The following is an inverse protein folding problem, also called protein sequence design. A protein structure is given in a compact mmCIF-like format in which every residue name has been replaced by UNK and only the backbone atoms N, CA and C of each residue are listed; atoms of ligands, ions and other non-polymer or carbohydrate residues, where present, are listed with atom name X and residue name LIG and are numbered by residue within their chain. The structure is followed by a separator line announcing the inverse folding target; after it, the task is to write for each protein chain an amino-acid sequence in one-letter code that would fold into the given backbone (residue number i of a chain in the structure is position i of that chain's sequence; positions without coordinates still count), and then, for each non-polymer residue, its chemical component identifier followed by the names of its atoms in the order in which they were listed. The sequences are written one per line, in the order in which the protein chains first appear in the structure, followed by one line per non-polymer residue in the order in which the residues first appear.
data_IF_119541653301
#
_entry.id   IF_119541653301
#
_cell.length_a   1.000
_cell.length_b   1.000
_cell.length_c   1.000
_cell.angle_alpha   90.00
_cell.angle_beta   90.00
_cell.angle_gamma   90.00
#
_symmetry.space_group_name_H-M   'P 1'
#
loop_
_entity.id
_entity.type
_entity.pdbx_description
1 polymer ?
#
# COMPACT_ATOMS: atom_id res chain seq x y z
N UNK A 1 -28.17 58.49 47.97
CA UNK A 1 -27.69 57.10 48.27
C UNK A 1 -28.64 56.05 47.89
N UNK A 2 -28.25 55.52 46.89
CA UNK A 2 -28.64 54.17 46.28
C UNK A 2 -27.66 53.28 45.26
N UNK A 3 -27.54 52.45 45.64
CA UNK A 3 -26.48 50.96 44.80
C UNK A 3 -26.62 50.84 43.33
N UNK A 4 -26.15 50.98 42.79
CA UNK A 4 -26.02 50.92 41.09
C UNK A 4 -25.88 49.24 41.13
N UNK A 5 -26.19 48.52 39.72
CA UNK A 5 -27.16 47.78 39.18
C UNK A 5 -26.49 47.70 37.80
N UNK A 6 -24.93 46.95 37.90
CA UNK A 6 -24.39 46.89 37.01
C UNK A 6 -25.47 45.86 35.63
N UNK A 7 -25.41 46.35 34.52
CA UNK A 7 -25.69 45.30 33.45
C UNK A 7 -24.55 44.87 32.97
N UNK A 8 -24.47 43.53 32.68
CA UNK A 8 -23.46 43.04 31.77
C UNK A 8 -24.48 42.55 30.45
N UNK A 9 -23.71 43.10 29.36
CA UNK A 9 -23.99 43.16 28.01
C UNK A 9 -23.31 41.51 27.53
N UNK A 10 -23.96 40.58 26.73
CA UNK A 10 -23.43 39.56 26.13
C UNK A 10 -23.02 40.08 25.21
N UNK A 11 -21.34 39.66 24.53
CA UNK A 11 -20.86 40.02 23.61
C UNK A 11 -20.86 38.62 22.96
N UNK A 12 -21.01 38.33 21.35
CA UNK A 12 -20.77 37.15 20.66
C UNK A 12 -19.61 37.48 20.09
N UNK A 13 -18.47 36.09 20.12
CA UNK A 13 -17.34 35.98 19.70
C UNK A 13 -16.77 35.46 18.20
N UNK A 14 -17.18 36.74 17.30
CA UNK A 14 -16.86 36.02 15.90
C UNK A 14 -14.81 35.83 15.49
N UNK A 15 -15.04 34.57 15.08
CA UNK A 15 -14.10 34.37 15.19
C UNK A 15 -13.29 34.54 13.55
N UNK A 16 -12.62 35.68 13.15
CA UNK A 16 -11.84 36.06 11.96
C UNK A 16 -10.92 34.68 11.77
N UNK A 17 -10.88 34.18 10.62
CA UNK A 17 -9.81 33.50 10.15
C UNK A 17 -8.73 34.60 9.35
N UNK A 18 -7.66 34.92 10.00
CA UNK A 18 -6.86 35.65 9.26
C UNK A 18 -5.98 34.69 8.44
N UNK A 19 -6.25 35.00 7.06
CA UNK A 19 -5.12 33.90 5.82
C UNK A 19 -3.96 35.14 5.95
N UNK A 20 -2.84 34.40 6.51
CA UNK A 20 -1.64 34.78 6.50
C UNK A 20 -0.85 34.58 4.92
N UNK A 21 -1.16 35.38 4.15
CA UNK A 21 0.10 35.09 2.94
C UNK A 21 1.07 35.24 3.24
N UNK A 22 2.31 34.42 3.41
CA UNK A 22 3.53 35.19 3.59
C UNK A 22 4.19 34.28 2.27
N UNK A 23 4.48 34.96 1.67
CA UNK A 23 5.73 34.65 0.62
C UNK A 23 6.58 33.76 0.85
N UNK A 24 7.18 32.60 0.22
CA UNK A 24 8.05 31.73 0.32
C UNK A 24 8.98 32.11 -0.58
N UNK A 25 10.40 32.71 0.41
CA UNK A 25 11.57 32.45 -0.20
C UNK A 25 12.00 31.15 -0.16
N UNK A 26 12.13 30.44 -1.10
CA UNK A 26 12.93 29.50 -1.13
C UNK A 26 14.50 29.47 -0.95
N UNK A 27 15.27 29.39 0.04
CA UNK A 27 16.75 29.32 0.28
C UNK A 27 16.90 27.73 -0.54
N UNK A 28 17.53 28.41 -1.87
CA UNK A 28 18.37 26.56 -2.44
C UNK A 28 19.46 26.24 -1.34
N UNK A 29 19.15 24.98 -0.88
CA UNK A 29 20.02 24.43 -0.06
C UNK A 29 20.71 23.78 -1.50
N UNK A 30 22.16 23.28 -1.89
CA UNK A 30 22.50 22.35 -2.85
C UNK A 30 22.64 21.42 -2.46
N UNK A 31 21.82 20.50 -3.14
CA UNK A 31 21.63 18.87 -2.80
C UNK A 31 22.79 18.26 -4.04
N UNK A 32 23.04 17.19 -3.17
CA UNK A 32 24.21 17.17 -4.05
C UNK A 32 23.49 16.31 -5.44
N UNK A 33 24.14 17.02 -6.38
CA UNK A 33 24.05 16.04 -7.99
C UNK A 33 22.40 16.08 -8.68
N UNK A 34 21.55 16.64 -8.02
CA UNK A 34 20.04 16.15 -8.63
C UNK A 34 19.47 17.85 -8.87
N UNK A 35 18.92 18.37 -9.47
CA UNK A 35 18.21 19.66 -9.95
C UNK A 35 16.71 19.35 -9.46
N UNK A 36 16.04 20.62 -9.38
CA UNK A 36 14.58 21.06 -8.29
C UNK A 36 13.97 20.95 -9.95
N UNK A 37 14.07 20.45 -11.16
CA UNK A 37 13.73 20.43 -12.54
C UNK A 37 13.34 18.93 -12.17
N UNK A 38 14.43 18.28 -12.06
CA UNK A 38 14.27 16.87 -12.61
C UNK A 38 13.55 16.64 -11.73
N UNK A 39 13.64 16.44 -10.11
CA UNK A 39 12.68 16.26 -9.22
C UNK A 39 11.25 16.27 -9.53
N UNK A 40 11.03 17.81 -10.06
CA UNK A 40 9.61 18.38 -10.03
C UNK A 40 8.95 17.12 -11.16
N UNK A 41 9.67 17.03 -12.41
CA UNK A 41 9.29 15.70 -13.61
C UNK A 41 9.25 14.42 -13.03
N UNK A 42 9.86 13.83 -12.02
CA UNK A 42 10.18 12.49 -11.52
C UNK A 42 8.47 12.79 -11.01
N UNK A 43 8.51 13.48 -9.95
CA UNK A 43 7.12 13.76 -9.23
C UNK A 43 5.89 13.68 -9.93
N UNK A 44 5.79 14.57 -11.27
CA UNK A 44 4.87 14.50 -11.66
C UNK A 44 4.29 12.97 -12.52
N UNK A 45 5.58 12.33 -12.82
CA UNK A 45 5.43 11.15 -13.58
C UNK A 45 4.55 10.39 -12.43
N UNK A 46 5.38 10.56 -10.78
CA UNK A 46 4.76 9.10 -10.46
C UNK A 46 3.39 9.60 -9.81
N UNK A 47 3.16 10.91 -9.63
CA UNK A 47 1.65 11.24 -9.40
C UNK A 47 0.48 10.67 -10.66
N UNK A 48 1.10 10.59 -12.03
CA UNK A 48 0.73 10.26 -13.07
C UNK A 48 0.32 9.20 -13.22
N UNK A 49 1.48 8.09 -12.93
CA UNK A 49 1.13 6.30 -12.77
C UNK A 49 0.43 5.86 -11.71
N UNK A 50 0.66 6.54 -10.65
CA UNK A 50 -0.35 6.48 -9.71
C UNK A 50 -1.74 6.70 -9.82
N UNK A 51 -2.02 7.59 -10.55
CA UNK A 51 -3.14 8.37 -10.57
C UNK A 51 -4.22 7.12 -12.04
N UNK A 52 -3.23 6.63 -12.62
CA UNK A 52 -3.55 5.39 -13.55
C UNK A 52 -3.98 4.43 -12.97
N UNK A 53 -2.72 3.95 -12.31
CA UNK A 53 -2.80 2.28 -12.00
C UNK A 53 -3.25 2.06 -10.36
N UNK A 54 -3.77 2.92 -9.28
CA UNK A 54 -3.74 3.15 -7.89
C UNK A 54 -4.20 4.21 -7.76
N UNK A 55 -5.78 4.55 -8.40
CA UNK A 55 -6.60 5.51 -7.95
C UNK A 55 -6.54 5.57 -6.07
N UNK A 56 -7.14 4.55 -5.88
CA UNK A 56 -7.35 4.94 -4.31
C UNK A 56 -6.42 5.30 -3.62
N UNK A 57 -5.09 4.80 -4.03
CA UNK A 57 -3.89 5.63 -3.38
C UNK A 57 -3.77 7.00 -4.12
N UNK A 58 -4.30 7.86 -4.57
CA UNK A 58 -4.15 9.22 -5.37
C UNK A 58 -5.30 10.09 -4.49
N UNK A 59 -6.42 9.14 -3.83
CA UNK A 59 -7.45 9.82 -3.19
C UNK A 59 -6.79 9.77 -1.62
N UNK A 60 -6.03 9.65 -1.45
CA UNK A 60 -5.09 9.12 -0.23
C UNK A 60 -4.05 9.86 0.09
N UNK A 61 -3.94 10.55 -0.76
CA UNK A 61 -2.28 11.90 -0.60
C UNK A 61 -2.68 12.90 0.10
N UNK A 62 -3.86 13.86 0.22
CA UNK A 62 -3.94 14.63 0.97
C UNK A 62 -3.93 14.32 2.81
N UNK A 63 -3.95 13.25 3.10
CA UNK A 63 -3.54 12.78 4.29
C UNK A 63 -1.90 11.99 4.85
N UNK A 64 -1.39 12.20 3.79
CA UNK A 64 0.19 12.28 3.99
C UNK A 64 0.96 13.31 3.92
N UNK A 65 1.96 13.63 5.13
CA UNK A 65 2.37 14.37 5.76
C UNK A 65 3.34 15.48 4.46
N UNK A 66 3.08 16.59 4.41
CA UNK A 66 4.41 17.14 3.16
C UNK A 66 5.86 16.86 2.56
N UNK A 67 6.24 16.57 4.25
CA UNK A 67 7.78 16.17 4.30
C UNK A 67 7.75 14.98 3.48
N UNK A 68 6.76 13.90 3.55
CA UNK A 68 6.87 12.27 3.30
C UNK A 68 6.09 11.98 1.75
N UNK A 69 5.63 12.82 1.13
CA UNK A 69 4.71 12.95 0.23
C UNK A 69 6.13 12.48 -1.45
N UNK A 70 7.18 12.98 -1.29
CA UNK A 70 7.52 12.56 -2.12
C UNK A 70 8.23 10.66 -2.19
N UNK A 71 8.47 10.50 -0.98
CA UNK A 71 8.49 8.97 -0.69
C UNK A 71 7.05 8.51 -0.91
N UNK A 72 5.95 8.82 -0.54
CA UNK A 72 4.73 8.49 -0.69
C UNK A 72 4.75 7.89 -2.29
N UNK A 73 5.17 9.05 -3.14
CA UNK A 73 4.78 8.89 -4.46
C UNK A 73 5.60 7.59 -5.30
N UNK A 74 7.10 8.04 -4.60
CA UNK A 74 8.32 6.91 -4.78
C UNK A 74 8.03 5.40 -4.56
N UNK A 75 7.58 5.00 -3.23
CA UNK A 75 7.61 4.03 -3.07
C UNK A 75 6.32 3.43 -3.52
N UNK A 76 5.47 3.87 -4.20
CA UNK A 76 4.00 3.50 -4.66
C UNK A 76 4.35 3.26 -5.96
N UNK A 77 4.73 4.20 -6.46
CA UNK A 77 5.40 4.25 -8.06
C UNK A 77 6.22 2.64 -8.33
N UNK A 78 7.01 2.83 -7.38
CA UNK A 78 8.06 1.36 -7.49
C UNK A 78 7.02 0.23 -7.38
N UNK A 79 6.34 0.42 -6.58
CA UNK A 79 5.22 -0.66 -6.03
C UNK A 79 4.26 -1.00 -7.21
N UNK A 80 4.29 -0.32 -8.22
CA UNK A 80 3.14 0.09 -9.25
C UNK A 80 4.11 -1.07 -10.23
N UNK A 81 5.50 -0.47 -10.47
CA UNK A 81 6.06 -0.83 -11.79
C UNK A 81 6.71 -2.23 -11.40
N UNK A 82 7.07 -2.79 -10.36
CA UNK A 82 7.15 -4.12 -10.22
C UNK A 82 5.84 -4.78 -10.09
N UNK A 83 4.95 -4.74 -9.49
CA UNK A 83 3.41 -5.71 -9.90
C UNK A 83 3.60 -5.98 -11.42
N UNK A 84 3.37 -4.65 -11.83
CA UNK A 84 3.03 -4.80 -13.72
C UNK A 84 4.41 -5.54 -14.33
N UNK A 85 5.43 -6.00 -13.52
CA UNK A 85 6.82 -6.69 -14.82
C UNK A 85 5.73 -8.16 -15.09
N UNK A 86 5.08 -9.15 -13.95
CA UNK A 86 4.21 -10.32 -14.45
C UNK A 86 3.40 -10.27 -16.02
N UNK A 87 2.43 -8.83 -15.50
CA UNK A 87 1.53 -8.63 -16.72
C UNK A 87 2.28 -8.24 -18.50
N UNK A 88 3.36 -7.10 -18.05
CA UNK A 88 4.13 -6.71 -19.40
C UNK A 88 5.36 -7.55 -19.84
N UNK A 89 5.46 -8.65 -19.78
CA UNK A 89 6.74 -9.42 -20.05
C UNK A 89 6.00 -11.42 -20.19
N UNK A 90 6.62 -11.16 -21.74
CA UNK A 90 6.03 -12.79 -21.86
C UNK A 90 6.82 -13.58 -21.86
N UNK A 91 8.15 -13.84 -21.33
CA UNK A 91 8.98 -14.71 -21.17
C UNK A 91 9.56 -14.46 -19.52
N UNK A 92 9.90 -15.42 -18.67
CA UNK A 92 10.21 -15.30 -17.41
C UNK A 92 11.80 -14.72 -17.51
N UNK A 93 12.39 -15.07 -18.11
CA UNK A 93 13.97 -14.65 -18.45
C UNK A 93 14.11 -13.01 -18.29
N UNK A 94 12.48 -12.28 -18.80
CA UNK A 94 12.88 -10.92 -19.51
C UNK A 94 11.97 -10.21 -17.80
N UNK A 95 11.11 -11.13 -17.56
CA UNK A 95 10.76 -10.37 -16.17
C UNK A 95 11.90 -10.61 -14.88
N UNK A 96 12.48 -11.47 -14.94
CA UNK A 96 13.97 -11.56 -14.09
C UNK A 96 14.66 -10.50 -14.46
N UNK A 97 15.25 -10.29 -15.84
CA UNK A 97 16.23 -9.01 -16.13
C UNK A 97 15.69 -7.78 -15.54
N UNK A 98 13.93 -7.82 -15.03
CA UNK A 98 13.66 -6.61 -15.24
C UNK A 98 13.46 -6.02 -13.29
N UNK A 99 13.12 -7.09 -12.92
CA UNK A 99 13.56 -7.93 -11.32
C UNK A 99 15.09 -6.71 -10.49
N UNK A 100 15.82 -7.40 -11.83
CA UNK A 100 17.26 -6.87 -11.56
C UNK A 100 17.59 -5.74 -12.06
N UNK A 101 16.95 -5.39 -12.64
CA UNK A 101 16.83 -3.59 -13.22
C UNK A 101 16.34 -2.99 -11.96
N UNK A 102 15.13 -3.45 -11.19
CA UNK A 102 14.75 -2.62 -10.29
C UNK A 102 15.93 -2.67 -8.37
N UNK A 103 16.27 -3.82 -8.39
CA UNK A 103 17.63 -4.24 -7.24
C UNK A 103 18.05 -3.06 -7.63
N UNK A 104 19.35 -2.90 -8.70
CA UNK A 104 20.03 -1.91 -8.95
C UNK A 104 19.76 -0.63 -8.75
N UNK A 105 18.30 -0.20 -9.64
CA UNK A 105 18.30 1.04 -9.68
C UNK A 105 17.47 1.42 -7.83
N UNK A 106 17.11 0.59 -6.53
CA UNK A 106 16.64 0.84 -5.67
C UNK A 106 17.98 1.13 -4.48
N UNK A 107 19.19 0.49 -5.27
CA UNK A 107 20.56 0.54 -4.72
C UNK A 107 21.49 1.37 -5.30
N UNK A 108 21.03 1.45 -6.52
CA UNK A 108 21.63 3.20 -7.04
C UNK A 108 20.97 4.62 -6.61
N UNK A 109 19.39 4.25 -5.94
CA UNK A 109 18.90 5.62 -5.55
C UNK A 109 19.72 6.14 -4.25
N UNK A 110 19.39 4.69 -3.41
CA UNK A 110 19.82 4.55 -1.96
C UNK A 110 21.31 5.42 -1.52
N UNK A 111 22.03 4.88 -2.72
CA UNK A 111 23.35 5.81 -2.56
C UNK A 111 24.05 6.94 -3.08
N UNK A 112 22.55 7.55 -3.56
CA UNK A 112 22.78 9.00 -4.09
C UNK A 112 23.01 8.66 -5.66
N UNK A 113 23.50 8.04 -6.52
CA UNK A 113 23.34 7.83 -7.58
C UNK A 113 22.35 7.16 -8.22
N UNK A 114 21.38 8.18 -8.18
CA UNK A 114 19.36 7.71 -9.15
C UNK A 114 19.90 7.44 -10.23
N UNK A 115 19.76 6.70 -11.36
CA UNK A 115 19.50 5.99 -12.76
C UNK A 115 18.36 7.24 -13.11
N UNK A 116 18.34 7.31 -14.55
CA UNK A 116 17.61 8.46 -15.37
C UNK A 116 16.33 7.55 -15.33
N UNK A 117 15.54 7.34 -14.06
CA UNK A 117 13.85 6.41 -14.43
C UNK A 117 13.58 7.49 -13.44
N UNK A 118 12.45 8.26 -13.37
CA UNK A 118 11.75 9.11 -12.63
C UNK A 118 11.43 8.68 -11.40
N UNK A 119 10.96 7.20 -10.44
CA UNK A 119 10.91 6.46 -9.55
C UNK A 119 12.17 6.25 -9.13
N UNK A 120 13.16 6.27 -9.62
CA UNK A 120 14.91 6.22 -8.73
C UNK A 120 15.03 8.02 -8.35
N UNK A 121 14.72 8.74 -9.23
CA UNK A 121 15.30 9.79 -8.97
C UNK A 121 14.28 10.57 -7.41
N UNK A 122 13.29 10.22 -7.82
CA UNK A 122 12.28 10.42 -6.89
C UNK A 122 12.49 9.89 -5.27
N UNK A 123 12.90 8.32 -5.58
CA UNK A 123 13.38 8.08 -4.20
C UNK A 123 14.93 8.12 -4.02
N UNK A 124 15.85 8.60 -4.69
CA UNK A 124 16.69 9.52 -4.25
C UNK A 124 16.76 10.53 -3.29
N UNK A 125 15.89 11.66 -3.99
CA UNK A 125 15.66 12.73 -3.14
C UNK A 125 14.50 12.51 -1.60
N UNK A 126 13.63 11.48 -1.83
CA UNK A 126 13.09 11.48 -0.86
C UNK A 126 13.65 10.87 0.17
N UNK A 127 14.88 9.73 0.39
CA UNK A 127 15.76 9.48 1.13
C UNK A 127 17.01 10.82 1.50
N UNK A 128 17.20 11.57 0.93
CA UNK A 128 18.08 12.75 0.94
C UNK A 128 17.08 13.43 1.99
N UNK A 129 15.58 13.79 1.76
CA UNK A 129 14.86 14.54 2.65
C UNK A 129 14.69 13.71 4.05
N UNK A 130 14.41 12.84 4.20
CA UNK A 130 14.32 11.45 4.89
C UNK A 130 15.51 11.99 5.51
N UNK A 131 16.70 11.90 5.94
CA UNK A 131 17.61 11.75 6.36
C UNK A 131 17.94 13.47 7.24
N UNK A 132 18.06 14.37 6.34
CA UNK A 132 17.84 15.76 6.76
C UNK A 132 16.72 16.20 7.78
N UNK A 133 15.41 15.76 7.34
CA UNK A 133 14.01 15.88 8.50
C UNK A 133 14.23 15.15 9.44
N UNK A 134 14.85 14.23 9.60
CA UNK A 134 14.91 13.33 10.94
C UNK A 134 16.59 13.36 11.75
N UNK A 135 16.73 14.17 11.22
CA UNK A 135 18.99 14.87 11.99
C UNK A 135 19.75 13.23 11.44
N UNK A 136 19.80 13.05 10.42
CA UNK A 136 20.26 11.05 10.64
C UNK A 136 19.77 10.00 11.17
N UNK A 137 18.89 10.22 11.59
CA UNK A 137 17.69 9.21 12.73
C UNK A 137 17.41 8.04 12.01
N UNK A 138 16.99 8.86 10.76
CA UNK A 138 16.20 7.75 9.64
C UNK A 138 16.39 7.53 8.72
N UNK A 139 16.19 6.09 8.09
CA UNK A 139 17.10 5.86 6.30
C UNK A 139 15.63 5.12 5.96
N UNK A 140 15.78 4.91 4.54
CA UNK A 140 15.27 3.72 4.03
C UNK A 140 15.45 2.24 4.02
N UNK A 141 14.87 1.04 4.54
CA UNK A 141 15.51 -0.48 4.26
C UNK A 141 15.88 -0.50 3.15
N UNK A 142 17.10 -0.82 2.59
CA UNK A 142 17.02 -1.65 1.41
C UNK A 142 16.69 -3.13 1.60
N UNK A 143 16.85 -3.59 2.13
CA UNK A 143 16.22 -4.66 2.76
C UNK A 143 14.80 -5.14 2.31
N UNK A 144 13.97 -4.22 3.27
CA UNK A 144 12.44 -4.30 3.09
C UNK A 144 12.18 -3.90 1.23
N UNK A 145 13.41 -2.59 0.68
CA UNK A 145 12.42 -2.59 -0.87
C UNK A 145 12.97 -3.70 -1.57
N UNK A 146 14.08 -4.54 -1.43
CA UNK A 146 14.64 -5.87 -1.89
C UNK A 146 13.60 -6.95 -1.79
N UNK A 147 13.17 -6.95 -0.43
CA UNK A 147 12.31 -7.84 -0.08
C UNK A 147 10.73 -8.05 -1.06
N UNK A 148 10.31 -6.84 -1.15
CA UNK A 148 9.25 -6.94 -2.37
C UNK A 148 9.26 -7.16 -3.45
N UNK A 149 10.75 -6.92 -4.39
CA UNK A 149 11.15 -7.49 -5.48
C UNK A 149 11.20 -8.80 -6.02
N UNK A 150 12.15 -9.32 -4.27
CA UNK A 150 12.24 -10.72 -4.47
C UNK A 150 11.11 -11.55 -4.48
N UNK A 151 10.35 -10.96 -3.86
CA UNK A 151 8.89 -12.14 -3.88
C UNK A 151 8.16 -12.01 -4.97
N UNK A 152 7.98 -10.50 -5.63
CA UNK A 152 7.66 -10.54 -6.88
C UNK A 152 8.19 -11.61 -7.67
N UNK A 153 9.54 -11.30 -7.79
CA UNK A 153 10.07 -12.31 -8.95
C UNK A 153 9.53 -13.76 -8.73
N UNK A 154 9.81 -13.97 -7.37
CA UNK A 154 9.17 -15.78 -7.34
C UNK A 154 7.45 -15.72 -7.69
N UNK A 155 6.76 -14.37 -7.71
CA UNK A 155 5.51 -14.70 -8.63
C UNK A 155 5.04 -14.31 -9.94
N UNK A 156 6.71 -14.20 -10.67
CA UNK A 156 6.25 -13.89 -12.03
C UNK A 156 5.85 -14.69 -13.24
N UNK A 157 5.67 -16.29 -12.75
CA UNK A 157 5.05 -17.17 -13.07
C UNK A 157 3.65 -17.29 -12.96
N UNK A 158 3.17 -16.41 -11.81
CA UNK A 158 1.82 -16.61 -11.31
C UNK A 158 1.38 -18.32 -10.79
N UNK A 159 2.72 -18.69 -10.11
CA UNK A 159 2.56 -20.13 -9.23
C UNK A 159 0.96 -20.12 -8.72
N UNK A 160 0.26 -21.32 -8.04
CA UNK A 160 -0.69 -21.31 -7.41
C UNK A 160 -0.42 -21.17 -5.91
N UNK A 161 -0.90 -20.53 -4.88
CA UNK A 161 -0.72 -20.64 -3.57
C UNK A 161 -0.55 -21.56 -2.48
N UNK A 162 0.18 -22.79 -2.19
CA UNK A 162 -0.41 -24.19 -1.64
C UNK A 162 -1.14 -23.41 -0.17
N UNK A 163 -1.13 -22.99 0.37
CA UNK A 163 -2.02 -22.69 1.68
C UNK A 163 -2.47 -20.97 1.54
N UNK A 164 -3.34 -20.77 2.61
CA UNK A 164 -4.33 -19.52 2.98
C UNK A 164 -2.88 -18.60 3.84
N UNK A 165 -2.25 -19.41 4.09
CA UNK A 165 -0.65 -19.02 5.27
C UNK A 165 0.37 -18.58 3.81
N UNK A 166 0.43 -19.07 3.00
CA UNK A 166 1.77 -18.54 1.97
C UNK A 166 0.77 -17.59 1.06
N UNK A 167 -0.69 -17.06 1.26
CA UNK A 167 -0.65 -15.70 0.28
C UNK A 167 -0.38 -14.66 1.81
N UNK A 168 -0.76 -14.92 2.58
CA UNK A 168 -0.99 -14.07 4.20
C UNK A 168 0.91 -13.60 4.23
N UNK A 169 1.49 -14.83 4.00
CA UNK A 169 2.81 -14.69 3.75
C UNK A 169 3.80 -13.87 2.60
N UNK A 170 3.31 -13.88 1.58
CA UNK A 170 3.32 -13.04 0.31
C UNK A 170 2.90 -11.43 0.55
N UNK A 171 1.83 -11.27 1.31
CA UNK A 171 0.72 -10.10 1.41
C UNK A 171 1.99 -9.40 2.47
N UNK A 172 2.48 -10.11 3.48
CA UNK A 172 3.45 -9.39 4.49
C UNK A 172 4.71 -9.34 3.69
N UNK A 173 5.26 -10.03 2.92
CA UNK A 173 6.56 -9.43 2.28
C UNK A 173 6.53 -8.27 0.91
N UNK A 174 5.05 -7.88 0.53
CA UNK A 174 4.89 -7.07 -0.15
C UNK A 174 3.91 -5.80 0.47
N UNK A 175 2.68 -6.11 0.49
CA UNK A 175 1.86 -5.16 1.23
C UNK A 175 2.48 -4.46 2.53
N UNK A 176 2.67 -5.39 3.12
CA UNK A 176 2.93 -4.68 4.50
C UNK A 176 4.35 -4.44 4.77
N UNK A 177 5.26 -4.89 4.09
CA UNK A 177 6.63 -4.10 3.95
C UNK A 177 6.72 -2.94 3.20
N UNK A 178 5.87 -2.96 2.02
CA UNK A 178 5.67 -1.05 1.67
C UNK A 178 4.81 -0.19 2.71
N UNK A 179 4.25 -0.82 3.81
CA UNK A 179 3.60 0.04 4.72
C UNK A 179 4.74 0.88 5.84
N UNK A 180 5.62 -0.25 6.18
CA UNK A 180 6.89 -0.18 6.90
C UNK A 180 7.64 0.78 6.30
N UNK A 181 8.02 0.66 5.33
CA UNK A 181 8.97 1.58 4.36
C UNK A 181 8.46 2.83 4.18
N UNK A 182 6.49 2.99 4.41
CA UNK A 182 6.18 4.28 4.37
C UNK A 182 5.95 4.92 5.88
N UNK A 183 6.22 4.06 6.82
CA UNK A 183 6.28 4.12 8.40
C UNK A 183 8.01 5.17 8.35
N UNK A 184 8.49 4.48 7.88
CA UNK A 184 9.98 5.32 7.89
C UNK A 184 9.95 6.57 7.30
N UNK A 185 9.14 6.76 6.41
CA UNK A 185 9.15 7.90 5.64
C UNK A 185 8.72 9.50 6.71
N UNK A 186 8.14 8.69 8.09
CA UNK A 186 7.27 9.58 9.53
C UNK A 186 8.52 9.99 10.01
N UNK A 187 9.49 9.33 9.80
CA UNK A 187 10.78 8.89 11.19
C UNK A 187 9.98 8.37 11.98
N UNK A 188 8.91 7.16 11.86
CA UNK A 188 8.46 6.82 13.20
C UNK A 188 9.26 5.51 13.71
N UNK A 189 9.50 5.10 14.65
CA UNK A 189 9.76 3.59 15.23
C UNK A 189 9.08 3.41 16.24
N UNK A 190 7.66 2.34 16.22
CA UNK A 190 6.46 1.94 16.65
C UNK A 190 6.31 1.02 16.74
N UNK A 191 6.75 0.10 17.84
CA UNK A 191 5.92 -1.53 17.14
C UNK A 191 4.76 -1.69 17.13
N UNK A 192 3.62 -0.55 17.57
CA UNK A 192 2.26 -0.75 17.47
C UNK A 192 1.94 -0.36 16.30
N UNK A 193 2.45 0.52 15.47
CA UNK A 193 2.52 0.90 14.06
C UNK A 193 3.07 0.15 13.01
N UNK A 194 4.08 -0.42 13.39
CA UNK A 194 4.31 -1.51 12.59
C UNK A 194 3.16 -2.86 12.64
N UNK A 195 2.77 -3.02 13.65
CA UNK A 195 1.88 -4.11 13.95
C UNK A 195 0.50 -4.29 13.71
N UNK A 196 0.08 -2.52 13.41
CA UNK A 196 -1.03 -1.86 12.49
C UNK A 196 -0.72 -2.09 11.31
N UNK A 197 0.48 -2.04 10.85
CA UNK A 197 0.85 -2.00 9.07
C UNK A 197 0.59 -3.36 9.22
N UNK A 198 1.21 -4.41 9.87
CA UNK A 198 1.40 -5.37 9.10
C UNK A 198 -0.10 -6.60 9.14
N UNK A 199 -0.98 -6.14 9.94
CA UNK A 199 -2.71 -6.62 9.62
C UNK A 199 -3.27 -5.86 8.71
N UNK A 200 -3.40 -4.55 8.39
CA UNK A 200 -3.73 -3.71 6.52
C UNK A 200 -3.17 -4.21 5.87
N UNK A 201 -1.49 -4.13 6.32
CA UNK A 201 -0.82 -4.72 4.74
C UNK A 201 -0.94 -6.24 4.48
N UNK A 202 -1.21 -7.19 5.19
CA UNK A 202 -2.04 -8.63 4.72
C UNK A 202 -3.15 -8.55 3.99
N UNK A 203 -4.32 -7.73 4.67
CA UNK A 203 -5.89 -7.64 4.61
C UNK A 203 -5.58 -6.95 3.27
N UNK A 204 -4.88 -6.07 2.65
CA UNK A 204 -4.52 -5.82 1.75
C UNK A 204 -4.33 -6.07 0.32
N UNK A 205 -2.84 -7.30 0.94
CA UNK A 205 -2.30 -8.26 0.03
C UNK A 205 -3.55 -9.30 -0.39
N UNK A 206 -4.02 -9.66 0.21
CA UNK A 206 -5.33 -10.92 0.30
C UNK A 206 -6.37 -10.31 -0.65
N UNK A 207 -6.76 -8.99 -0.38
CA UNK A 207 -7.58 -8.09 -1.10
C UNK A 207 -7.55 -8.31 -2.43
N UNK A 208 -6.40 -7.81 -3.05
CA UNK A 208 -5.73 -7.21 -4.26
C UNK A 208 -5.37 -8.78 -4.99
N UNK A 209 -5.03 -9.60 -4.44
CA UNK A 209 -5.24 -11.00 -5.02
C UNK A 209 -6.59 -11.77 -5.53
N UNK A 210 -7.64 -11.41 -4.37
CA UNK A 210 -9.23 -11.49 -5.17
C UNK A 210 -9.24 -10.97 -6.15
N UNK A 211 -8.55 -9.55 -5.76
CA UNK A 211 -9.40 -8.05 -7.15
C UNK A 211 -8.56 -8.37 -8.03
N UNK A 212 -7.77 -9.26 -8.52
CA UNK A 212 -6.76 -9.73 -9.61
C UNK A 212 -7.73 -11.00 -10.23
N UNK A 213 -8.20 -11.91 -10.03
CA UNK A 213 -8.67 -13.10 -9.82
C UNK A 213 -9.26 -13.32 -11.55
N UNK A 214 -10.21 -12.16 -11.54
CA UNK A 214 -10.84 -12.09 -12.60
C UNK A 214 -9.74 -11.69 -13.96
N UNK A 215 -9.17 -11.51 -13.86
CA UNK A 215 -7.59 -10.44 -14.78
C UNK A 215 -6.70 -11.31 -15.14
N UNK A 216 -6.64 -12.06 -14.20
CA UNK A 216 -5.50 -12.96 -14.40
C UNK A 216 -5.85 -14.43 -14.78
N UNK A 217 -7.31 -15.07 -14.62
CA UNK A 217 -7.98 -15.85 -14.98
C UNK A 217 -8.21 -15.91 -16.61
N UNK A 218 -8.57 -14.46 -16.83
CA UNK A 218 -8.93 -14.26 -18.12
C UNK A 218 -8.14 -13.15 -18.67
N UNK A 219 -6.80 -13.26 -19.16
CA UNK A 219 -5.84 -12.16 -19.50
C UNK A 219 -6.46 -11.84 -20.61
N UNK A 220 -6.22 -10.48 -21.09
CA UNK A 220 -6.88 -9.98 -22.69
C UNK A 220 -5.86 -10.27 -23.29
N UNK A 221 -6.25 -10.27 -24.90
CA UNK A 221 -5.77 -11.34 -25.78
C UNK A 221 -4.83 -10.30 -26.17
N UNK A 222 -2.85 -10.27 -26.18
CA UNK A 222 -2.25 -9.87 -26.75
C UNK A 222 -2.01 -8.48 -27.66
N UNK A 223 -2.08 -7.64 -27.80
CA UNK A 223 -1.98 -6.52 -28.64
C UNK A 223 -1.15 -7.02 -30.16
N UNK A 224 -2.46 -6.93 -31.29
CA UNK A 224 -2.07 -7.75 -32.68
C UNK A 224 -0.78 -6.65 -33.43
N UNK A 225 -0.01 -5.66 -32.95
CA UNK A 225 0.62 -4.52 -33.59
C UNK A 225 2.53 -5.37 -32.79
N UNK A 226 2.59 -6.32 -33.55
CA UNK A 226 3.65 -6.83 -33.31
C UNK A 226 4.16 -6.57 -35.01
N UNK A 227 5.64 -5.58 -35.27
CA UNK A 227 6.14 -5.38 -36.42
C UNK A 227 6.44 -7.08 -36.81
N UNK A 228 6.34 -7.21 -38.33
CA UNK A 228 6.77 -8.16 -38.77
C UNK A 228 8.15 -8.45 -39.09
N UNK A 229 8.80 -9.09 -37.95
CA UNK A 229 10.31 -9.57 -38.18
C UNK A 229 10.32 -10.71 -36.94
N UNK A 230 9.62 -11.53 -36.14
CA UNK A 230 9.97 -12.67 -35.79
C UNK A 230 9.50 -13.77 -36.46
N UNK A 231 10.42 -14.34 -37.18
CA UNK A 231 10.00 -15.93 -37.63
C UNK A 231 10.37 -16.52 -36.82
N UNK A 232 9.70 -17.44 -35.84
CA UNK A 232 9.85 -18.54 -34.86
C UNK A 232 8.51 -18.93 -34.29
N UNK A 233 8.33 -20.38 -35.09
CA UNK A 233 7.99 -21.76 -34.58
C UNK A 233 5.96 -21.57 -34.29
N UNK A 234 5.63 -22.79 -34.26
CA UNK A 234 3.93 -22.66 -33.57
C UNK A 234 3.96 -22.32 -32.38
N UNK A 235 3.62 -21.15 -32.04
CA UNK A 235 3.52 -20.72 -30.25
C UNK A 235 2.38 -22.36 -29.49
N UNK A 236 3.47 -22.43 -28.88
CA UNK A 236 2.48 -23.88 -27.94
C UNK A 236 2.04 -22.71 -26.80
N UNK A 237 0.61 -21.83 -26.47
CA UNK A 237 -0.07 -21.52 -25.31
C UNK A 237 0.42 -19.98 -25.42
N UNK A 238 -0.34 -19.17 -25.90
CA UNK A 238 -0.96 -18.16 -25.02
C UNK A 238 -0.45 -18.00 -23.13
N UNK A 239 -0.94 -16.84 -22.77
CA UNK A 239 -0.58 -16.61 -21.28
C UNK A 239 -2.05 -17.51 -21.32
N UNK A 240 -1.79 -18.61 -20.40
CA UNK A 240 -3.01 -19.60 -20.05
C UNK A 240 -3.37 -18.62 -18.63
N UNK A 241 -4.48 -18.49 -18.64
CA UNK A 241 -4.84 -17.89 -17.55
C UNK A 241 -4.99 -18.61 -15.92
N UNK A 242 -4.37 -17.94 -14.94
CA UNK A 242 -4.17 -18.66 -13.44
C UNK A 242 -4.94 -18.53 -12.66
N UNK A 243 -5.50 -19.48 -12.09
CA UNK A 243 -6.15 -19.02 -10.57
C UNK A 243 -5.40 -19.01 -9.38
N UNK A 244 -5.46 -18.08 -8.72
CA UNK A 244 -4.55 -17.45 -7.54
C UNK A 244 -5.09 -17.74 -6.09
N UNK A 245 -6.12 -18.15 -6.04
CA UNK A 245 -6.53 -18.97 -4.84
C UNK A 245 -6.22 -19.75 -4.27
N UNK A 246 -5.37 -19.60 -2.98
CA UNK A 246 -5.13 -21.15 -2.31
C UNK A 246 -5.55 -22.23 -2.29
N UNK A 247 -4.69 -23.46 -2.84
CA UNK A 247 -5.03 -24.62 -3.11
C UNK A 247 -5.66 -25.24 -2.11
N UNK A 248 -5.32 -25.34 -0.77
CA UNK A 248 -6.13 -25.94 0.28
C UNK A 248 -7.44 -25.40 0.33
N UNK A 249 -7.85 -24.12 0.23
CA UNK A 249 -9.08 -23.41 0.61
C UNK A 249 -9.99 -23.81 -0.95
N UNK A 250 -9.89 -24.05 -2.17
CA UNK A 250 -9.87 -24.80 -3.16
C UNK A 250 -10.71 -26.68 -2.96
N UNK A 251 -9.07 -27.00 -2.49
CA UNK A 251 -9.88 -28.31 -1.91
C UNK A 251 -11.17 -28.60 -1.27
N UNK A 252 -10.81 -27.51 -0.17
CA UNK A 252 -12.49 -28.10 1.15
C UNK A 252 -13.76 -27.45 0.28
N UNK A 253 -13.43 -26.51 -0.63
CA UNK A 253 -14.57 -26.10 -1.21
C UNK A 253 -15.23 -26.69 -2.36
N UNK A 254 -14.13 -27.57 -2.58
CA UNK A 254 -14.55 -28.80 -4.25
C UNK A 254 -14.48 -27.59 -5.59
N UNK A 255 -13.52 -26.52 -5.32
CA UNK A 255 -13.48 -25.28 -5.94
C UNK A 255 -12.08 -26.55 -7.46
N UNK A 256 -12.44 -26.38 -8.26
CA UNK A 256 -11.41 -26.61 -9.88
C UNK A 256 -10.82 -25.87 -10.38
N UNK A 257 -9.74 -25.65 -10.55
CA UNK A 257 -9.29 -24.67 -11.50
C UNK A 257 -9.61 -24.40 -13.01
N UNK A 258 -10.29 -25.79 -13.36
CA UNK A 258 -10.69 -25.96 -14.90
C UNK A 258 -11.69 -25.43 -14.73
N UNK A 259 -12.48 -25.56 -14.08
CA UNK A 259 -14.18 -24.95 -13.63
C UNK A 259 -14.10 -23.56 -14.07
N UNK A 260 -13.10 -22.62 -12.91
CA UNK A 260 -13.06 -21.50 -13.03
C UNK A 260 -12.53 -20.78 -14.23
N UNK A 261 -11.50 -21.21 -14.98
CA UNK A 261 -11.19 -20.77 -16.41
C UNK A 261 -11.98 -21.61 -17.86
N UNK A 262 -13.37 -22.26 -17.61
CA UNK A 262 -13.90 -22.66 -18.32
C UNK A 262 -15.46 -22.14 -18.26
N UNK A 263 -15.94 -21.45 -16.89
CA UNK A 263 -17.44 -21.22 -16.51
C UNK A 263 -16.91 -19.92 -15.70
N UNK A 264 -16.12 -19.47 -15.56
CA UNK A 264 -15.88 -18.10 -14.64
C UNK A 264 -16.50 -18.08 -13.15
N UNK A 265 -17.30 -17.03 -13.46
CA UNK A 265 -18.15 -17.08 -11.99
C UNK A 265 -19.00 -17.66 -11.56
N UNK A 266 -19.43 -18.82 -12.49
CA UNK A 266 -20.70 -19.97 -12.38
C UNK A 266 -19.80 -21.30 -11.73
N UNK A 267 -18.66 -20.96 -11.93
CA UNK A 267 -17.38 -22.14 -11.20
C UNK A 267 -18.57 -22.67 -9.78
N UNK A 268 -18.67 -24.32 -9.48
CA UNK A 268 -18.83 -24.42 -8.71
C UNK A 268 -18.06 -24.50 -7.37
N UNK A 269 -18.13 -23.81 -5.99
CA UNK A 269 -17.20 -24.01 -4.80
C UNK A 269 -16.30 -22.36 -5.32
N UNK A 270 -16.51 -21.40 -6.29
CA UNK A 270 -15.45 -20.50 -6.19
C UNK A 270 -15.92 -19.24 -5.42
N UNK A 271 -17.87 -19.24 -5.14
CA UNK A 271 -17.81 -18.39 -4.36
C UNK A 271 -17.66 -18.57 -2.76
N UNK A 272 -17.84 -19.84 -2.74
CA UNK A 272 -17.17 -20.39 -1.14
C UNK A 272 -15.84 -20.61 -0.81
N UNK A 273 -15.07 -20.29 -1.64
CA UNK A 273 -13.85 -19.93 -1.95
C UNK A 273 -13.04 -18.71 -1.39
N UNK A 274 -13.85 -17.60 -2.53
CA UNK A 274 -14.00 -16.42 -2.70
C UNK A 274 -13.98 -15.75 -1.05
N UNK A 275 -14.94 -15.98 -0.69
CA UNK A 275 -15.81 -16.26 0.71
C UNK A 275 -14.52 -16.53 1.66
N UNK A 276 -14.15 -17.49 1.87
CA UNK A 276 -12.88 -17.96 2.53
C UNK A 276 -11.89 -17.02 2.85
N UNK A 277 -11.57 -17.21 1.85
CA UNK A 277 -9.99 -16.09 1.83
C UNK A 277 -10.45 -14.33 2.15
N UNK A 278 -11.51 -14.39 1.52
CA UNK A 278 -12.63 -12.83 1.80
C UNK A 278 -12.34 -12.46 3.74
N UNK A 279 -12.95 -13.45 4.13
CA UNK A 279 -12.87 -13.65 5.74
C UNK A 279 -11.59 -13.15 6.42
N UNK A 280 -10.51 -13.81 6.11
CA UNK A 280 -8.98 -14.12 6.48
C UNK A 280 -8.59 -12.67 6.28
N UNK A 281 -9.12 -11.80 4.99
CA UNK A 281 -8.68 -10.56 4.95
C UNK A 281 -9.26 -9.53 5.61
N UNK A 282 -10.80 -9.61 5.72
CA UNK A 282 -11.70 -9.02 6.93
C UNK A 282 -10.96 -9.13 8.55
N UNK A 283 -10.89 -10.35 8.64
CA UNK A 283 -10.19 -10.57 10.09
C UNK A 283 -9.27 -9.89 10.78
N UNK A 284 -8.26 -9.53 9.36
CA UNK A 284 -6.99 -8.72 9.79
C UNK A 284 -7.42 -7.32 10.35
N UNK A 285 -8.54 -7.22 9.36
CA UNK A 285 -9.22 -5.49 9.33
C UNK A 285 -9.56 -5.07 10.64
N UNK A 286 -10.34 -6.38 11.03
CA UNK A 286 -11.32 -6.59 12.59
C UNK A 286 -10.21 -6.10 13.86
N UNK A 287 -8.61 -7.23 13.63
CA UNK A 287 -8.20 -7.16 14.49
C UNK A 287 -6.83 -5.63 14.58
N UNK A 288 -7.11 -5.38 13.37
CA UNK A 288 -6.50 -3.85 13.05
C UNK A 288 -7.16 -2.44 14.13
N UNK A 289 -8.83 -3.00 14.25
CA UNK A 289 -9.39 -1.82 14.35
C UNK A 289 -9.76 -2.37 15.83
N UNK A 290 -9.28 -3.59 16.23
CA UNK A 290 -9.56 -3.90 18.02
C UNK A 290 -8.39 -3.21 18.84
N UNK A 291 -7.33 -3.52 17.84
CA UNK A 291 -6.12 -3.09 18.63
C UNK A 291 -6.30 -1.40 18.77
N UNK A 292 -6.46 -0.69 17.41
CA UNK A 292 -6.81 0.69 17.59
C UNK A 292 -8.04 1.02 18.65
N UNK A 293 -9.05 0.30 18.90
CA UNK A 293 -9.96 0.53 20.01
C UNK A 293 -9.13 0.53 21.29
N UNK A 294 -8.33 -0.60 21.39
CA UNK A 294 -7.77 -0.68 22.63
C UNK A 294 -7.28 0.17 22.79
N UNK A 295 -5.86 0.66 21.91
CA UNK A 295 -5.08 2.01 22.33
C UNK A 295 -6.18 3.42 22.68
N UNK A 296 -7.26 3.35 22.05
CA UNK A 296 -7.58 4.18 22.88
C UNK A 296 -8.29 4.48 24.24
N UNK A 297 -8.70 2.96 24.30
CA UNK A 297 -9.31 2.68 25.93
C UNK A 297 -7.78 2.80 26.61
N UNK A 298 -6.97 3.41 26.87
CA UNK A 298 -5.99 3.10 27.08
C UNK A 298 -5.45 1.58 27.72
N UNK A 299 -6.02 0.52 26.81
CA UNK A 299 -5.69 -1.13 26.88
C UNK A 299 -4.32 -1.86 26.21
N UNK A 300 -3.96 -2.58 26.41
CA UNK A 300 -3.15 -3.72 25.55
C UNK A 300 -3.60 -3.72 24.58
N UNK A 301 -2.40 -3.74 23.44
CA UNK A 301 -3.22 -3.85 21.71
C UNK A 301 -3.97 -5.19 21.87
N UNK A 302 -3.75 -6.83 22.74
CA UNK A 302 -4.74 -7.79 22.49
C UNK A 302 -3.60 -8.60 22.27
N UNK A 303 -2.61 -9.26 21.62
CA UNK A 303 -1.60 -10.03 21.06
C UNK A 303 -0.08 -9.46 21.12
N UNK A 304 0.53 -10.55 20.54
CA UNK A 304 2.39 -10.59 20.17
C UNK A 304 2.57 -10.40 18.78
N UNK A 305 3.02 -9.27 18.58
CA UNK A 305 3.29 -9.17 16.93
C UNK A 305 4.59 -9.95 16.92
N UNK A 306 3.83 -11.30 15.64
CA UNK A 306 4.10 -12.40 15.00
C UNK A 306 5.90 -12.10 14.25
N UNK A 307 6.01 -10.74 13.59
CA UNK A 307 6.97 -10.47 12.89
C UNK A 307 8.25 -9.89 13.80
N UNK A 308 8.18 -9.75 15.33
CA UNK A 308 9.08 -8.62 16.20
C UNK A 308 10.59 -9.46 16.14
N UNK A 309 10.54 -10.82 15.94
CA UNK A 309 11.88 -11.04 15.27
C UNK A 309 12.64 -10.87 14.18
N UNK A 310 11.98 -10.25 12.89
CA UNK A 310 12.80 -10.12 11.92
C UNK A 310 13.94 -8.91 12.02
N UNK A 311 14.95 -9.13 11.66
CA UNK A 311 16.11 -8.42 11.76
C UNK A 311 15.95 -6.79 11.52
N UNK A 312 15.47 -6.05 10.97
CA UNK A 312 14.60 -5.02 10.34
C UNK A 312 13.66 -4.18 11.78
N UNK A 313 13.06 -5.21 11.98
CA UNK A 313 12.76 -4.60 13.67
C UNK A 313 13.69 -4.10 14.48
N UNK A 314 13.91 -3.10 14.51
CA UNK A 314 15.12 -2.76 15.73
C UNK A 314 14.17 -1.84 17.29
N UNK A 315 13.76 -2.21 17.73
CA UNK A 315 13.12 -1.26 19.07
C UNK A 315 14.43 -0.89 20.12
N UNK A 316 13.90 -0.05 20.25
CA UNK A 316 14.89 -0.37 22.19
C UNK A 316 14.37 -0.15 22.77
N UNK A 317 14.65 -1.21 24.11
CA UNK A 317 14.52 -1.64 25.32
C UNK A 317 13.03 -0.39 25.57
N UNK A 318 13.82 1.18 25.95
CA UNK A 318 12.70 1.82 26.24
C UNK A 318 11.22 2.00 25.09
N UNK A 319 11.62 1.19 24.01
CA UNK A 319 10.65 1.98 22.98
C UNK A 319 9.63 0.42 22.95
N UNK A 320 9.88 -0.62 23.60
CA UNK A 320 9.41 -1.73 23.83
C UNK A 320 8.51 -1.60 24.69
N UNK A 321 9.05 -0.98 25.70
CA UNK A 321 8.44 -1.07 27.32
C UNK A 321 7.78 0.99 27.32
N UNK A 322 7.01 1.49 25.76
CA UNK A 322 6.64 2.71 25.51
C UNK A 322 4.94 2.36 26.43
N UNK A 323 4.59 3.39 26.81
CA UNK A 323 3.18 3.35 27.91
C UNK A 323 2.70 3.92 26.76
N UNK A 324 0.81 3.38 26.97
CA UNK A 324 -0.09 3.37 25.69
C UNK A 324 -0.47 5.01 25.59
N UNK A 325 0.14 5.92 26.07
CA UNK A 325 0.60 7.35 26.16
C UNK A 325 1.24 7.50 24.33
N UNK A 326 2.11 7.46 25.01
CA UNK A 326 3.18 7.04 23.52
C UNK A 326 3.08 6.35 22.40
N UNK A 327 2.11 5.04 22.65
CA UNK A 327 1.83 4.44 21.70
C UNK A 327 0.69 5.30 21.04
N UNK A 328 -0.12 5.51 21.29
CA UNK A 328 -1.25 6.25 20.52
C UNK A 328 -0.70 7.41 19.99
N UNK A 329 0.01 8.17 20.42
CA UNK A 329 0.57 9.82 19.88
C UNK A 329 1.32 8.83 18.19
N UNK A 330 2.17 7.87 18.63
CA UNK A 330 3.11 7.59 17.33
C UNK A 330 1.95 6.53 16.18
N UNK A 331 0.90 6.06 16.56
CA UNK A 331 -0.37 5.47 15.80
C UNK A 331 -1.18 7.06 15.31
N UNK A 332 -1.69 8.22 15.66
CA UNK A 332 -1.97 9.30 15.68
C UNK A 332 -1.09 9.99 13.77
N UNK A 333 0.19 10.04 14.73
CA UNK A 333 1.16 10.72 13.55
C UNK A 333 1.60 9.90 12.21
N UNK A 334 1.23 8.30 12.89
CA UNK A 334 1.06 7.14 11.76
C UNK A 334 -0.34 7.17 10.44
N UNK A 335 -1.42 7.45 11.23
CA UNK A 335 -2.92 7.56 10.91
C UNK A 335 -3.24 7.72 9.32
N UNK A 336 -2.50 8.46 8.84
CA UNK A 336 -2.67 8.79 7.41
C UNK A 336 -2.14 7.96 6.38
N UNK A 337 -1.00 7.01 6.82
CA UNK A 337 -0.31 5.63 6.27
C UNK A 337 -1.15 4.43 5.90
N UNK A 338 -1.52 4.56 7.60
CA UNK A 338 -2.40 3.36 8.11
C UNK A 338 -3.86 2.92 7.48
N UNK A 339 -4.54 4.06 7.41
CA UNK A 339 -5.89 4.26 7.12
C UNK A 339 -5.67 4.12 5.87
N UNK A 340 -5.14 4.27 5.02
CA UNK A 340 -4.81 4.65 3.28
C UNK A 340 -5.23 3.49 2.58
N UNK A 341 -4.43 2.47 2.74
CA UNK A 341 -5.33 1.00 2.47
C UNK A 341 -5.97 0.33 3.09
N UNK A 342 -6.28 0.77 4.43
CA UNK A 342 -7.31 0.09 5.19
C UNK A 342 -8.51 0.27 5.00
N UNK A 343 -9.17 1.81 3.97
CA UNK A 343 -10.32 2.32 4.28
C UNK A 343 -10.77 1.55 3.21
N UNK A 344 -9.71 1.80 1.62
CA UNK A 344 -10.45 0.96 0.05
C UNK A 344 -10.22 -0.30 0.42
N UNK A 345 -9.58 -1.06 1.17
CA UNK A 345 -9.48 -2.34 1.40
C UNK A 345 -11.33 -2.73 2.14
N UNK A 346 -11.28 -2.06 3.18
CA UNK A 346 -12.70 -2.27 3.87
C UNK A 346 -13.64 -2.36 3.09
N UNK A 347 -13.62 -1.02 2.19
CA UNK A 347 -14.28 -0.55 1.22
C UNK A 347 -15.19 -1.77 0.05
N UNK A 348 -13.74 -2.28 -0.33
CA UNK A 348 -14.19 -3.14 -1.41
C UNK A 348 -14.45 -4.51 -0.86
N UNK A 349 -14.32 -4.90 0.15
CA UNK A 349 -14.89 -5.95 1.19
C UNK A 349 -16.35 -5.80 1.18
N UNK A 350 -17.12 -4.65 1.50
CA UNK A 350 -18.03 -4.64 1.79
C UNK A 350 -19.04 -4.85 0.68
N UNK A 351 -18.39 -4.34 -0.57
CA UNK A 351 -18.68 -4.48 -2.17
C UNK A 351 -18.68 -6.13 -2.20
N UNK A 352 -17.96 -6.89 -2.04
CA UNK A 352 -17.65 -7.96 -2.62
C UNK A 352 -18.68 -8.86 -1.83
N UNK A 353 -18.93 -8.59 -0.40
CA UNK A 353 -19.89 -9.32 0.07
C UNK A 353 -21.42 -9.02 0.04
N UNK A 354 -21.97 -7.51 -0.59
CA UNK A 354 -23.29 -7.29 -1.50
C UNK A 354 -23.34 -7.79 -2.79
N UNK A 355 -22.13 -8.20 -3.40
CA UNK A 355 -22.09 -8.95 -4.80
C UNK A 355 -22.42 -10.62 -4.32
N UNK A 356 -22.62 -11.36 -2.83
CA UNK A 356 -22.35 -12.94 -2.66
C UNK A 356 -21.24 -13.52 -2.77
N UNK A 357 -20.41 -12.69 -2.51
CA UNK A 357 -18.80 -12.94 -2.75
C UNK A 357 -18.36 -13.41 -5.03
N UNK A 358 -19.31 -13.02 -5.30
CA UNK A 358 -19.41 -12.95 -6.38
C UNK A 358 -17.70 -12.19 -6.89
N UNK A 359 -16.59 -12.57 -7.35
CA UNK A 359 -15.72 -11.87 -7.70
C UNK A 359 -15.66 -10.98 -9.08
N UNK A 360 -16.23 -11.63 -10.06
CA UNK A 360 -16.19 -11.20 -11.49
C UNK A 360 -17.15 -10.07 -11.73
N UNK A 361 -18.31 -9.87 -10.50
CA UNK A 361 -18.76 -9.12 -10.39
C UNK A 361 -18.32 -7.45 -11.42
N UNK A 362 -19.36 -7.10 -12.40
CA UNK A 362 -18.38 -5.61 -12.95
C UNK A 362 -18.51 -4.41 -12.10
N UNK A 363 -19.46 -4.17 -10.91
CA UNK A 363 -19.25 -3.19 -10.17
C UNK A 363 -17.77 -2.91 -9.30
N UNK A 364 -17.56 -4.22 -8.88
CA UNK A 364 -16.07 -4.50 -8.15
C UNK A 364 -14.75 -3.81 -8.75
N UNK A 365 -14.90 -3.75 -10.15
CA UNK A 365 -13.86 -3.22 -11.13
C UNK A 365 -14.10 -1.32 -11.33
N UNK A 366 -14.85 -1.18 -10.59
CA UNK A 366 -15.59 0.55 -10.32
C UNK A 366 -14.42 1.10 -9.03
N UNK A 367 -14.37 2.33 -9.28
CA UNK A 367 -13.81 2.90 -8.80
C UNK A 367 -15.21 3.57 -7.18
N UNK A 368 -15.40 3.21 -6.23
CA UNK A 368 -16.23 3.72 -4.99
C UNK A 368 -15.90 5.04 -4.86
N UNK A 369 -17.20 5.91 -5.29
CA UNK A 369 -17.54 7.24 -5.22
C UNK A 369 -17.50 7.62 -3.71
N UNK A 370 -17.85 6.52 -2.91
CA UNK A 370 -17.81 6.69 -1.17
C UNK A 370 -16.40 7.16 -0.74
N UNK A 371 -15.17 7.08 -1.72
CA UNK A 371 -13.61 6.77 -1.04
C UNK A 371 -13.37 7.92 -0.14
N UNK A 372 -13.37 9.34 -1.10
CA UNK A 372 -12.69 10.76 -1.02
C UNK A 372 -13.98 11.14 0.29
N UNK A 373 -15.11 10.82 0.76
CA UNK A 373 -15.90 11.04 1.87
C UNK A 373 -15.73 10.19 3.17
N UNK A 374 -15.41 8.26 2.90
CA UNK A 374 -14.88 8.16 3.91
C UNK A 374 -13.61 7.81 4.33
N UNK A 375 -12.93 8.31 3.64
CA UNK A 375 -11.74 8.63 4.15
C UNK A 375 -11.30 9.83 4.79
N UNK A 376 -12.41 11.24 4.19
CA UNK A 376 -12.57 12.32 5.31
C UNK A 376 -12.57 12.06 6.62
N UNK A 377 -13.80 10.97 6.82
CA UNK A 377 -14.31 11.05 7.81
C UNK A 377 -13.43 9.65 8.88
N UNK A 378 -12.89 9.05 8.15
CA UNK A 378 -11.92 8.00 9.15
C UNK A 378 -10.66 9.16 9.63
N UNK A 379 -10.28 9.95 8.52
CA UNK A 379 -9.08 10.37 9.18
C UNK A 379 -9.47 12.07 10.50
N UNK A 380 -10.67 12.64 9.98
CA UNK A 380 -11.30 12.93 11.50
C UNK A 380 -11.88 12.51 12.67
N UNK A 381 -12.05 11.31 12.26
CA UNK A 381 -12.09 10.19 13.27
C UNK A 381 -11.08 9.67 14.24
N UNK A 382 -10.36 9.22 13.56
CA UNK A 382 -8.80 8.38 14.21
C UNK A 382 -9.04 6.71 13.79
N UNK A 383 -10.69 6.81 12.70
CA UNK A 383 -11.09 5.06 12.54
C UNK A 383 -11.11 4.58 11.41
N UNK A 384 -11.05 3.11 11.10
CA UNK A 384 -11.10 3.29 9.60
C UNK A 384 -12.54 2.10 9.70
#
# INVERSE_FOLDING_TARGET
MRPSILRTSIRSGSRHITRCLQQRTYASTTTTGLSDEEVQKARAYCSNLIRQYDYPSTVMQPFIPPHAMDAYLALRAINIDTARVADTTTHASIGAMRMQFWRDTITSSLNGTPRAEPASILLCAAAQKLHTYSNGKSKFSKNWLNRIVNTREQHLGNPPFPTLASVETYAENTYSTLLYLMLQALPLKSLTADHLASHIGKATGITTILRGLPLIAFPPPPPTHHTSNAKGGPLTAGPNGAVLLPLDIMAETGLQEESVLREGASAPGLRDAVFTVATRANDHLITAREMLRNLHNNQDVGHEFEHLSDEEFKYSAQGMASGNEKQLQDVERAFGVLMGPAVPTALWLERLEKADFDVFDEGLRRTDWRLPWKAYWAYSRGKF
#
